data_IF_480273132014
#
_entry.id   IF_480273132014
#
_cell.length_a   1.000
_cell.length_b   1.000
_cell.length_c   1.000
_cell.angle_alpha   90.00
_cell.angle_beta   90.00
_cell.angle_gamma   90.00
#
_symmetry.space_group_name_H-M   'P 1'
#
loop_
_entity.id
_entity.type
_entity.pdbx_description
1 polymer ?
#
# COMPACT_ATOMS: atom_id res chain seq x y z
N UNK A 1 -5.32 0.37 -0.08
CA UNK A 1 -4.70 1.00 -0.23
C UNK A 1 -3.05 0.31 -0.69
N UNK A 2 -2.90 1.47 -1.04
CA UNK A 2 -1.12 1.20 -2.11
C UNK A 2 -0.45 2.30 -1.51
N UNK A 3 0.56 2.14 -0.68
CA UNK A 3 1.56 3.04 -0.42
C UNK A 3 2.61 2.47 -0.71
N UNK A 4 3.44 3.83 -1.66
CA UNK A 4 4.98 3.91 -2.27
C UNK A 4 5.64 4.54 -1.16
N UNK A 5 6.64 3.77 -0.95
CA UNK A 5 7.81 4.65 -0.27
C UNK A 5 9.08 3.98 -0.80
N UNK A 6 10.23 4.83 0.03
CA UNK A 6 11.48 4.85 -0.11
C UNK A 6 12.31 3.96 0.28
N UNK A 7 13.29 3.08 -0.08
CA UNK A 7 13.81 2.01 1.02
C UNK A 7 15.66 2.35 -0.05
N UNK A 8 16.09 1.44 0.61
CA UNK A 8 18.10 1.93 0.58
C UNK A 8 17.93 0.77 -1.23
N UNK A 9 18.01 1.93 -2.24
CA UNK A 9 18.56 1.61 -3.11
C UNK A 9 17.23 1.27 -3.99
N UNK A 10 15.95 1.70 -3.86
CA UNK A 10 14.69 1.99 -4.74
C UNK A 10 13.54 2.71 -4.55
N UNK A 11 12.24 1.93 -4.76
CA UNK A 11 11.46 2.28 -4.52
C UNK A 11 10.66 0.90 -3.68
N UNK A 12 9.56 0.95 -2.83
CA UNK A 12 8.94 -0.85 -2.63
C UNK A 12 7.43 0.17 -2.21
N UNK A 13 6.17 -0.95 -2.45
CA UNK A 13 4.88 -0.69 -2.02
C UNK A 13 4.34 -1.59 -1.02
N UNK A 14 3.63 -0.89 -0.15
CA UNK A 14 2.79 -1.65 0.99
C UNK A 14 1.07 -1.79 0.41
N UNK A 15 0.40 -2.67 0.58
CA UNK A 15 -0.66 -3.10 -0.19
C UNK A 15 -0.86 -3.89 0.67
N UNK A 16 -2.43 -2.48 1.34
CA UNK A 16 -3.36 -3.49 2.69
C UNK A 16 -4.23 -2.02 2.80
N UNK A 17 -4.87 -2.27 4.17
CA UNK A 17 -5.67 -1.61 4.76
C UNK A 17 -4.65 -0.75 5.68
N UNK A 18 -4.47 0.90 5.60
CA UNK A 18 -4.61 2.31 6.27
C UNK A 18 -5.21 2.06 7.76
N UNK A 19 -3.97 1.43 8.67
CA UNK A 19 -5.22 1.16 10.28
C UNK A 19 -4.59 2.28 11.21
N UNK A 20 -3.49 2.84 10.86
CA UNK A 20 -3.23 4.16 11.87
C UNK A 20 -2.62 4.79 11.35
N UNK A 21 -2.14 6.26 11.44
CA UNK A 21 -1.32 7.58 11.13
C UNK A 21 -1.20 8.03 12.55
N UNK A 22 0.13 8.23 13.22
CA UNK A 22 0.21 8.74 14.07
C UNK A 22 2.15 9.39 14.08
N UNK A 23 2.72 9.85 14.90
CA UNK A 23 4.34 10.12 14.79
C UNK A 23 4.79 10.13 13.77
N UNK A 24 3.97 11.19 12.70
CA UNK A 24 4.86 10.92 11.19
C UNK A 24 5.01 9.69 10.77
N UNK A 25 4.37 8.41 11.40
CA UNK A 25 4.60 7.32 10.48
C UNK A 25 2.89 7.09 10.42
N UNK A 26 2.34 6.15 9.29
CA UNK A 26 1.29 5.78 8.74
C UNK A 26 2.02 4.06 8.71
N UNK A 27 0.58 2.95 9.32
CA UNK A 27 0.52 1.59 9.55
C UNK A 27 -0.11 1.15 8.65
N UNK A 28 0.20 0.34 7.39
CA UNK A 28 -0.53 -0.42 6.65
C UNK A 28 -0.59 -1.68 7.30
N UNK A 29 -1.93 -2.74 7.51
CA UNK A 29 -2.00 -3.73 7.79
C UNK A 29 -2.42 -4.35 6.16
N UNK A 30 -0.78 -5.71 6.23
CA UNK A 30 -1.23 -6.02 4.76
C UNK A 30 -1.36 -7.46 4.68
N UNK A 31 -1.57 -8.27 3.86
CA UNK A 31 -2.19 -10.03 4.37
C UNK A 31 -0.49 -10.65 5.66
N UNK A 32 0.32 -10.57 5.86
CA UNK A 32 1.76 -10.82 5.97
C UNK A 32 2.01 -10.09 7.35
N UNK A 33 1.51 -9.11 7.25
CA UNK A 33 2.27 -8.28 8.85
C UNK A 33 1.68 -6.95 8.52
N UNK A 34 1.84 -5.97 9.80
CA UNK A 34 1.50 -4.41 9.64
C UNK A 34 3.19 -3.97 9.59
N UNK A 35 2.54 -2.94 8.35
CA UNK A 35 4.14 -2.36 8.09
C UNK A 35 4.09 -0.95 8.31
N UNK A 36 4.76 -0.80 9.28
CA UNK A 36 4.99 1.20 9.42
C UNK A 36 5.94 1.85 8.65
N UNK A 37 5.95 2.51 8.45
CA UNK A 37 6.42 3.68 6.96
C UNK A 37 6.32 4.86 7.67
N UNK A 38 7.55 5.53 7.40
CA UNK A 38 7.83 7.09 7.60
C UNK A 38 6.95 8.04 6.89
N UNK A 39 6.38 9.08 7.59
CA UNK A 39 5.40 9.31 6.27
C UNK A 39 6.65 10.43 5.34
N UNK A 40 7.45 10.31 5.81
CA UNK A 40 8.61 11.69 5.08
C UNK A 40 9.32 10.32 3.97
N UNK A 41 9.07 9.34 4.15
CA UNK A 41 9.41 8.42 2.65
C UNK A 41 8.32 7.71 2.02
N UNK A 42 7.68 8.39 2.32
CA UNK A 42 5.58 7.89 0.98
C UNK A 42 6.42 9.37 0.15
N UNK A 43 6.28 8.35 -1.03
CA UNK A 43 6.51 8.98 -2.26
C UNK A 43 4.70 8.93 -3.06
N UNK A 44 4.03 7.76 -2.72
CA UNK A 44 2.53 8.32 -3.32
C UNK A 44 2.31 7.29 -2.21
N UNK A 45 0.68 7.74 -2.09
CA UNK A 45 -0.34 6.72 -1.27
C UNK A 45 -1.92 7.30 -2.37
N UNK A 46 -2.07 5.74 -2.46
CA UNK A 46 -3.53 5.74 -3.15
C UNK A 46 -4.46 4.66 -2.38
N UNK A 47 -6.09 5.17 -2.67
CA UNK A 47 -6.68 3.63 -2.89
C UNK A 47 -6.84 2.74 -3.69
N UNK A 48 -6.95 1.24 -3.50
CA UNK A 48 -7.05 0.90 -4.86
C UNK A 48 -8.42 0.57 -5.59
N UNK A 49 -8.48 0.78 -7.02
CA UNK A 49 -9.76 1.03 -7.29
C UNK A 49 -10.25 -0.52 -7.52
N UNK A 50 -11.49 -1.06 -7.20
CA UNK A 50 -11.94 -2.37 -7.20
C UNK A 50 -12.11 -2.91 -8.57
N UNK A 51 -11.49 -3.96 -8.32
CA UNK A 51 -11.83 -5.64 -8.74
C UNK A 51 -12.19 -5.65 -10.19
N UNK A 52 -11.29 -5.07 -11.60
CA UNK A 52 -11.91 -5.16 -12.92
C UNK A 52 -13.31 -6.54 -13.10
N UNK A 53 -14.30 -6.38 -13.59
CA UNK A 53 -15.21 -7.20 -13.94
C UNK A 53 -14.48 -8.50 -14.34
N UNK A 54 -15.23 -9.48 -14.36
CA UNK A 54 -14.55 -10.89 -14.49
C UNK A 54 -14.63 -11.14 -16.43
N UNK A 55 -13.88 -11.53 -17.01
CA UNK A 55 -13.88 -11.37 -18.02
C UNK A 55 -14.26 -13.27 -18.58
N UNK A 56 -15.14 -13.54 -19.47
CA UNK A 56 -16.10 -14.39 -19.66
C UNK A 56 -15.18 -15.41 -20.55
N UNK A 57 -15.39 -16.83 -20.18
CA UNK A 57 -14.63 -17.54 -20.49
C UNK A 57 -14.49 -17.50 -22.36
N UNK A 58 -13.29 -17.75 -23.35
CA UNK A 58 -13.48 -17.86 -24.69
C UNK A 58 -14.31 -18.98 -24.61
N UNK A 59 -15.34 -19.36 -25.42
CA UNK A 59 -15.53 -20.31 -26.08
C UNK A 59 -14.50 -20.74 -27.59
#
# INVERSE_FOLDING_TARGET
>A
MVVRYRIEGGLTDALGLLVGTADGDCTVRTRQADVVIPLVNVVAAKEVPAAPPRRRPRV
#
